data_IF_391222580236
#
_entry.id   IF_391222580236
#
_cell.length_a   1.000
_cell.length_b   1.000
_cell.length_c   1.000
_cell.angle_alpha   90.00
_cell.angle_beta   90.00
_cell.angle_gamma   90.00
#
_symmetry.space_group_name_H-M   'P 1'
#
loop_
_entity.id
_entity.type
_entity.pdbx_description
1 polymer ?
#
# COMPACT_ATOMS: atom_id res chain seq x y z
N UNK A 1 76.14 -37.19 -29.60
CA UNK A 1 74.93 -37.35 -28.55
C UNK A 1 74.82 -36.75 -26.97
N UNK A 2 74.45 -35.54 -27.56
CA UNK A 2 74.25 -34.88 -25.67
C UNK A 2 72.55 -34.28 -25.17
N UNK A 3 72.53 -35.56 -24.50
CA UNK A 3 70.80 -35.13 -23.49
C UNK A 3 70.48 -33.96 -23.06
N UNK A 4 69.98 -32.83 -23.29
CA UNK A 4 69.34 -31.88 -23.12
C UNK A 4 68.11 -31.71 -22.49
N UNK A 5 68.12 -32.16 -21.15
CA UNK A 5 67.15 -32.26 -20.14
C UNK A 5 66.74 -30.81 -19.85
N UNK A 6 65.45 -30.01 -20.39
CA UNK A 6 64.79 -28.79 -20.24
C UNK A 6 63.59 -28.65 -19.38
N UNK A 7 63.42 -29.01 -18.15
CA UNK A 7 62.46 -29.16 -17.31
C UNK A 7 62.45 -27.16 -16.96
N UNK A 8 61.24 -27.14 -16.37
CA UNK A 8 60.39 -25.78 -15.96
C UNK A 8 59.73 -24.50 -16.98
N UNK A 9 58.03 -24.50 -16.86
CA UNK A 9 57.16 -24.06 -15.65
C UNK A 9 55.64 -23.82 -16.38
N UNK A 10 55.15 -24.48 -15.57
CA UNK A 10 53.78 -24.53 -15.47
C UNK A 10 53.21 -23.48 -14.90
N UNK A 11 53.00 -22.55 -15.40
CA UNK A 11 52.35 -20.98 -14.77
C UNK A 11 50.71 -21.29 -14.56
N UNK A 12 50.56 -22.10 -13.37
CA UNK A 12 49.06 -21.68 -13.29
C UNK A 12 48.41 -20.36 -13.12
N UNK A 13 47.68 -19.84 -13.78
CA UNK A 13 47.41 -18.45 -14.11
C UNK A 13 45.71 -18.73 -13.29
N UNK A 14 45.57 -19.10 -12.21
CA UNK A 14 44.66 -18.65 -11.37
C UNK A 14 43.92 -17.14 -11.09
N UNK A 15 42.60 -17.21 -12.03
CA UNK A 15 42.67 -16.33 -12.95
C UNK A 15 40.68 -16.02 -11.47
N UNK A 16 41.22 -15.04 -10.88
CA UNK A 16 40.03 -15.21 -9.70
C UNK A 16 39.28 -14.32 -10.54
N UNK A 17 37.86 -14.49 -11.21
CA UNK A 17 37.06 -13.94 -11.96
C UNK A 17 35.61 -13.71 -10.61
N UNK A 18 36.52 -12.31 -10.19
CA UNK A 18 36.02 -11.52 -9.27
C UNK A 18 34.61 -11.29 -10.26
N UNK A 19 33.50 -12.14 -9.72
CA UNK A 19 32.20 -11.52 -10.10
C UNK A 19 31.83 -10.43 -8.92
N UNK A 20 32.27 -9.10 -9.51
CA UNK A 20 31.36 -8.07 -9.19
C UNK A 20 29.99 -7.97 -9.57
N UNK A 21 29.18 -8.90 -8.52
CA UNK A 21 27.78 -8.68 -8.84
C UNK A 21 27.32 -6.62 -8.69
N UNK A 22 27.06 -6.69 -9.75
CA UNK A 22 25.99 -6.08 -10.47
C UNK A 22 24.77 -5.61 -9.08
N UNK A 23 25.34 -4.90 -7.66
CA UNK A 23 24.81 -4.45 -6.57
C UNK A 23 23.63 -3.86 -7.77
N UNK A 24 22.32 -4.41 -7.64
CA UNK A 24 20.92 -3.50 -8.05
C UNK A 24 21.06 -2.61 -7.61
N UNK A 25 20.64 -1.89 -7.67
CA UNK A 25 20.32 -0.25 -7.16
C UNK A 25 18.92 -0.10 -7.01
N UNK A 26 18.74 -0.09 -5.19
CA UNK A 26 17.32 0.10 -5.43
C UNK A 26 16.76 1.41 -5.74
N UNK A 27 15.49 1.76 -5.36
CA UNK A 27 14.66 3.04 -5.70
C UNK A 27 14.47 3.52 -5.12
N UNK A 28 14.91 5.16 -4.91
CA UNK A 28 14.31 5.66 -4.16
C UNK A 28 13.53 6.82 -4.61
N UNK A 29 11.96 6.81 -3.63
CA UNK A 29 10.54 7.92 -4.29
C UNK A 29 10.41 8.73 -2.99
N UNK A 30 9.90 10.07 -3.45
CA UNK A 30 8.98 10.57 -3.01
C UNK A 30 7.40 10.83 -3.57
N UNK A 31 6.28 10.77 -2.62
CA UNK A 31 4.84 10.84 -2.66
C UNK A 31 4.28 12.20 -2.02
N UNK A 32 3.69 12.38 -3.31
CA UNK A 32 2.46 13.88 -2.70
C UNK A 32 0.97 13.21 -2.88
N UNK A 33 0.24 12.89 -1.39
CA UNK A 33 -1.52 12.70 -1.36
C UNK A 33 -2.13 13.95 -1.40
N UNK A 34 -2.81 14.08 -2.11
CA UNK A 34 -3.54 15.13 -1.99
C UNK A 34 -5.52 14.62 -2.31
N UNK A 35 -5.91 14.83 -0.96
CA UNK A 35 -7.27 14.08 -0.62
C UNK A 35 -8.54 15.44 -0.33
N UNK A 36 -9.24 15.40 -1.07
CA UNK A 36 -10.78 16.38 -1.07
C UNK A 36 -10.52 17.60 -1.95
N UNK A 37 -9.77 17.23 -3.24
CA UNK A 37 -9.60 18.17 -3.84
C UNK A 37 -10.95 19.28 -4.34
N UNK A 38 -12.14 18.42 -4.77
CA UNK A 38 -13.54 18.75 -4.95
C UNK A 38 -14.03 19.70 -3.72
N UNK A 39 -13.73 19.20 -2.32
CA UNK A 39 -14.42 20.17 -1.88
C UNK A 39 -13.81 21.35 -1.07
N UNK A 40 -15.15 22.20 -0.82
CA UNK A 40 -14.64 23.83 -0.11
C UNK A 40 -13.65 24.12 0.66
N UNK A 41 -12.58 22.82 1.14
CA UNK A 41 -12.01 23.42 2.18
C UNK A 41 -10.72 22.71 1.72
N UNK A 42 -9.50 23.47 1.94
CA UNK A 42 -8.43 23.40 1.32
C UNK A 42 -8.12 22.04 1.58
N UNK A 43 -7.53 21.06 0.62
CA UNK A 43 -6.99 19.83 -0.01
C UNK A 43 -6.31 19.73 1.90
N UNK A 44 -6.34 18.41 2.36
CA UNK A 44 -4.79 18.05 3.04
C UNK A 44 -3.94 17.28 2.40
N UNK A 45 -3.09 17.27 2.29
CA UNK A 45 -1.36 17.33 1.62
C UNK A 45 -0.69 16.34 2.37
N UNK A 46 -0.65 15.06 2.28
CA UNK A 46 0.66 14.19 2.68
C UNK A 46 1.83 13.72 1.64
N UNK A 47 2.76 13.66 2.40
CA UNK A 47 4.12 13.45 1.92
C UNK A 47 4.63 12.10 2.70
N UNK A 48 5.27 11.47 1.31
CA UNK A 48 5.57 10.31 1.88
C UNK A 48 7.58 9.75 1.40
N UNK A 49 8.43 9.28 2.25
CA UNK A 49 9.15 8.39 1.33
C UNK A 49 9.74 7.06 1.38
N UNK A 50 9.16 6.58 0.21
CA UNK A 50 9.99 4.96 -0.16
C UNK A 50 11.38 5.12 -0.69
N UNK A 51 11.93 3.70 0.37
CA UNK A 51 12.92 2.98 -0.69
C UNK A 51 12.42 1.41 -0.79
N UNK A 52 12.94 1.23 -1.70
CA UNK A 52 12.88 -0.14 -2.52
C UNK A 52 13.97 -0.83 -3.11
N UNK A 53 14.28 -2.41 -2.51
CA UNK A 53 15.06 -3.09 -3.27
C UNK A 53 14.77 -4.07 -3.23
N UNK A 54 14.55 -4.58 -4.08
CA UNK A 54 13.48 -6.40 -4.73
C UNK A 54 12.53 -6.48 -3.59
N UNK A 55 12.68 -7.46 -2.92
CA UNK A 55 11.55 -7.79 -1.46
C UNK A 55 11.17 -6.48 -0.80
N UNK A 56 12.62 -5.80 -0.49
CA UNK A 56 12.90 -5.01 0.60
C UNK A 56 11.94 -3.55 0.17
N UNK A 57 10.77 -3.22 0.95
CA UNK A 57 10.16 -1.94 0.72
C UNK A 57 9.97 -1.38 1.92
N UNK A 58 10.04 0.24 1.79
CA UNK A 58 9.76 0.77 3.33
C UNK A 58 9.38 2.10 3.02
N UNK A 59 8.31 2.81 3.73
CA UNK A 59 7.55 4.23 3.20
C UNK A 59 7.64 4.66 5.22
N UNK A 60 8.24 5.78 4.65
CA UNK A 60 8.33 6.83 5.99
C UNK A 60 6.75 8.04 5.38
N UNK A 61 5.99 8.22 6.51
CA UNK A 61 4.92 9.71 6.32
C UNK A 61 5.75 10.41 6.86
N UNK A 62 5.57 12.14 6.05
CA UNK A 62 6.54 13.32 6.62
C UNK A 62 5.79 13.66 7.85
N UNK A 63 6.88 13.97 9.29
CA UNK A 63 6.23 14.07 10.56
C UNK A 63 5.66 15.61 10.59
N UNK A 64 5.71 16.52 9.32
CA UNK A 64 4.74 17.86 9.76
C UNK A 64 3.58 17.86 9.21
N UNK A 65 2.77 16.65 8.85
CA UNK A 65 1.33 16.47 8.89
C UNK A 65 1.01 16.09 10.49
N UNK A 66 0.55 17.31 11.39
CA UNK A 66 0.16 16.90 12.67
C UNK A 66 -1.13 16.58 12.66
N UNK A 67 -2.03 16.13 11.56
CA UNK A 67 -3.00 15.68 11.43
C UNK A 67 -3.02 14.30 11.41
N UNK A 68 -1.84 14.17 10.72
CA UNK A 68 -2.14 12.19 10.31
C UNK A 68 -1.20 11.89 11.51
N UNK A 69 -2.04 10.81 12.17
CA UNK A 69 -1.08 9.74 13.30
C UNK A 69 -0.14 8.93 12.31
N UNK A 70 -0.66 8.85 11.23
CA UNK A 70 1.10 7.99 10.62
C UNK A 70 2.57 8.77 10.61
N UNK A 71 2.08 10.49 10.71
CA UNK A 71 3.42 11.02 10.35
C UNK A 71 4.28 11.27 11.85
N UNK A 72 3.93 10.67 12.88
CA UNK A 72 4.06 10.65 14.29
C UNK A 72 5.58 9.75 14.73
N UNK A 73 6.25 9.08 13.72
CA UNK A 73 7.70 8.37 13.45
C UNK A 73 7.56 6.85 13.14
N UNK A 74 5.94 6.68 12.72
CA UNK A 74 5.46 5.66 12.54
C UNK A 74 5.78 5.61 11.04
N UNK A 75 6.12 4.01 10.91
CA UNK A 75 6.73 3.80 9.05
C UNK A 75 6.37 2.21 8.74
N UNK A 76 6.15 2.04 7.51
CA UNK A 76 5.60 0.61 7.21
C UNK A 76 6.82 0.29 6.70
N UNK A 77 6.94 -0.93 6.67
CA UNK A 77 8.18 -2.14 6.18
C UNK A 77 7.56 -2.93 5.53
N UNK A 78 8.02 -3.86 4.89
CA UNK A 78 8.12 -4.83 4.00
C UNK A 78 9.05 -5.77 3.45
N UNK A 79 9.46 -7.10 4.05
CA UNK A 79 10.51 -7.84 3.63
C UNK A 79 10.57 -8.90 2.46
N UNK A 80 9.07 -9.20 2.06
CA UNK A 80 8.59 -10.31 1.00
C UNK A 80 7.60 -9.23 0.10
N UNK A 81 8.06 -8.15 -0.31
CA UNK A 81 7.13 -7.73 -1.70
C UNK A 81 5.55 -7.18 -1.42
N UNK A 82 5.89 -6.98 -0.24
CA UNK A 82 4.22 -5.97 0.25
C UNK A 82 3.16 -7.37 0.94
N UNK A 83 3.77 -8.63 0.72
CA UNK A 83 2.96 -9.86 1.28
C UNK A 83 2.86 -9.58 2.68
N UNK A 84 3.57 -9.04 3.53
CA UNK A 84 3.30 -8.77 4.43
C UNK A 84 4.00 -7.40 5.02
N UNK A 85 2.67 -6.29 5.30
CA UNK A 85 3.67 -4.99 6.13
C UNK A 85 3.41 -4.78 7.36
N UNK A 86 4.78 -4.47 8.34
CA UNK A 86 4.41 -4.17 9.24
C UNK A 86 4.21 -2.41 9.47
N UNK A 87 3.63 -2.02 10.33
CA UNK A 87 3.67 -1.05 10.91
C UNK A 87 4.42 -1.18 12.08
N UNK A 88 5.29 0.21 11.50
CA UNK A 88 6.00 0.14 12.72
C UNK A 88 5.89 1.14 13.39
N UNK A 89 6.16 1.35 14.77
CA UNK A 89 6.13 2.52 15.42
C UNK A 89 7.11 3.03 16.84
N UNK A 90 8.12 3.99 15.43
CA UNK A 90 9.55 4.30 16.19
C UNK A 90 9.26 5.01 18.16
N UNK A 91 8.67 5.77 18.18
CA UNK A 91 8.32 5.87 19.59
C UNK A 91 8.02 5.50 20.52
N UNK A 92 7.09 4.11 20.31
CA UNK A 92 6.76 3.39 21.40
C UNK A 92 7.90 1.96 21.41
N UNK A 93 8.40 2.02 20.05
CA UNK A 93 9.09 1.16 20.17
C UNK A 93 8.47 -0.65 19.65
N UNK A 94 7.68 -0.22 19.22
CA UNK A 94 6.47 -1.39 18.73
C UNK A 94 6.41 -1.57 17.29
N UNK A 95 6.10 -3.02 16.75
CA UNK A 95 5.68 -3.18 15.65
C UNK A 95 4.39 -4.45 15.63
N UNK A 96 3.69 -4.09 14.60
CA UNK A 96 2.92 -4.63 14.10
C UNK A 96 2.75 -5.62 12.72
N UNK A 97 2.69 -6.90 12.59
CA UNK A 97 2.15 -7.11 11.16
C UNK A 97 0.48 -6.85 10.67
N UNK A 98 0.28 -6.04 9.84
CA UNK A 98 -0.48 -5.74 9.10
C UNK A 98 -1.07 -6.34 7.80
N UNK A 99 -2.21 -7.04 7.51
CA UNK A 99 -2.29 -7.45 6.06
C UNK A 99 -3.72 -7.38 6.19
N UNK A 100 -3.65 -6.78 5.02
CA UNK A 100 -5.60 -6.55 4.06
C UNK A 100 -6.19 -7.80 4.10
N UNK A 101 -5.45 -9.22 3.99
CA UNK A 101 -6.58 -10.20 4.24
C UNK A 101 -6.67 -10.69 5.38
N UNK A 102 -5.83 -10.67 6.43
CA UNK A 102 -6.06 -10.75 7.80
C UNK A 102 -6.80 -9.45 8.55
N UNK A 103 -6.75 -8.21 7.90
CA UNK A 103 -7.70 -7.60 8.71
C UNK A 103 -9.21 -7.78 8.40
N UNK A 104 -9.37 -8.38 6.77
CA UNK A 104 -10.73 -8.48 6.43
C UNK A 104 -11.38 -9.99 6.95
N UNK A 105 -10.64 -10.73 7.25
CA UNK A 105 -10.59 -12.11 7.68
C UNK A 105 -10.76 -12.14 9.61
N UNK A 106 -10.31 -10.97 10.09
CA UNK A 106 -11.21 -10.25 11.20
C UNK A 106 -12.27 -9.97 11.01
N UNK A 107 -12.44 -8.98 9.85
CA UNK A 107 -13.97 -8.25 9.87
C UNK A 107 -14.92 -9.44 10.06
N UNK A 108 -14.56 -10.58 8.97
CA UNK A 108 -15.45 -12.08 9.35
C UNK A 108 -15.25 -12.39 10.65
N UNK A 109 -14.53 -12.89 11.36
CA UNK A 109 -14.32 -13.38 12.48
C UNK A 109 -15.22 -12.76 13.77
N UNK A 110 -14.98 -11.14 13.89
CA UNK A 110 -16.05 -10.23 14.75
C UNK A 110 -17.51 -10.26 14.18
N UNK A 111 -18.23 -10.64 12.73
CA UNK A 111 -18.96 -11.48 12.30
C UNK A 111 -20.03 -12.29 13.23
N UNK A 112 -18.91 -13.27 13.06
CA UNK A 112 -18.87 -14.86 14.18
C UNK A 112 -19.27 -14.25 15.50
N UNK A 113 -18.37 -13.99 15.99
CA UNK A 113 -18.30 -13.61 17.76
C UNK A 113 -19.11 -12.83 17.97
N UNK A 114 -19.85 -11.87 17.45
CA UNK A 114 -21.28 -10.69 17.61
C UNK A 114 -21.93 -11.66 17.50
N UNK A 115 -21.89 -12.79 17.28
CA UNK A 115 -23.47 -13.55 17.04
C UNK A 115 -24.34 -13.35 15.45
N UNK A 116 -23.47 -12.64 14.89
CA UNK A 116 -23.80 -11.76 13.52
C UNK A 116 -24.22 -10.28 13.67
N UNK A 117 -24.68 -9.91 15.14
CA UNK A 117 -24.73 -8.55 15.50
C UNK A 117 -24.27 -7.59 14.67
N UNK A 118 -23.13 -7.48 14.55
CA UNK A 118 -22.72 -6.92 13.41
C UNK A 118 -22.12 -7.31 12.28
N UNK A 119 -22.75 -7.42 10.79
CA UNK A 119 -22.62 -7.97 9.62
C UNK A 119 -22.33 -6.54 8.49
N UNK A 120 -21.15 -6.89 8.15
CA UNK A 120 -20.56 -6.01 6.77
C UNK A 120 -20.58 -6.90 5.75
N UNK A 121 -21.28 -6.52 4.32
CA UNK A 121 -21.02 -7.38 3.02
C UNK A 121 -20.56 -6.87 2.13
N UNK A 122 -20.08 -7.01 1.46
CA UNK A 122 -19.71 -6.45 -0.48
C UNK A 122 -20.63 -7.08 -1.55
N UNK A 123 -20.88 -6.40 -2.21
CA UNK A 123 -21.87 -7.31 -3.74
C UNK A 123 -22.00 -6.54 -4.35
N UNK A 124 -22.30 -6.94 -5.96
CA UNK A 124 -22.66 -5.79 -7.00
C UNK A 124 -20.92 -5.52 -7.48
N UNK A 125 -19.87 -6.20 -7.13
CA UNK A 125 -18.86 -5.98 -7.53
C UNK A 125 -18.64 -5.61 -8.77
N UNK A 126 -17.85 -4.75 -9.71
CA UNK A 126 -17.50 -4.32 -11.25
C UNK A 126 -16.36 -3.46 -11.22
N UNK A 127 -15.97 -4.07 -12.28
CA UNK A 127 -14.31 -3.21 -12.72
C UNK A 127 -14.47 -3.03 -14.14
N UNK A 128 -14.19 -1.96 -15.02
CA UNK A 128 -13.64 -1.76 -16.07
C UNK A 128 -12.78 -0.91 -16.19
N UNK A 129 -11.87 -1.09 -17.62
CA UNK A 129 -11.00 -0.53 -18.04
C UNK A 129 -11.76 0.77 -19.14
N UNK A 130 -11.93 2.10 -18.84
CA UNK A 130 -12.64 2.81 -19.74
C UNK A 130 -11.66 3.14 -21.08
N UNK A 131 -10.22 3.19 -20.95
CA UNK A 131 -9.60 3.76 -21.99
C UNK A 131 -7.79 3.65 -21.37
N UNK A 132 -7.55 3.22 -22.97
CA UNK A 132 -5.71 3.11 -22.75
C UNK A 132 -5.26 4.37 -23.85
N UNK A 133 -4.72 5.30 -23.26
CA UNK A 133 -3.81 6.23 -24.27
C UNK A 133 -2.18 6.12 -23.63
N UNK A 134 -1.50 6.82 -24.54
CA UNK A 134 -0.21 7.56 -24.19
C UNK A 134 -0.67 8.58 -23.41
N UNK A 135 0.49 8.10 -22.19
CA UNK A 135 0.38 9.63 -20.89
C UNK A 135 1.43 10.48 -21.25
N UNK A 136 1.46 11.70 -20.78
CA UNK A 136 2.47 12.25 -20.51
C UNK A 136 3.69 12.13 -20.03
N UNK A 137 5.06 12.15 -20.25
CA UNK A 137 5.97 11.85 -19.76
C UNK A 137 6.20 12.16 -18.39
N UNK A 138 6.50 10.98 -16.81
CA UNK A 138 6.68 12.03 -15.67
C UNK A 138 7.86 11.48 -15.40
N UNK A 139 8.96 12.22 -14.84
CA UNK A 139 10.42 12.59 -14.25
C UNK A 139 10.94 11.68 -15.58
N UNK A 140 10.91 12.42 -16.43
CA UNK A 140 11.16 11.77 -17.86
C UNK A 140 11.26 9.77 -18.09
N UNK A 141 10.09 9.40 -17.29
CA UNK A 141 9.72 7.70 -18.07
C UNK A 141 8.49 8.14 -18.88
N UNK A 142 8.49 7.62 -20.04
CA UNK A 142 7.09 7.21 -20.86
C UNK A 142 6.11 6.84 -19.81
N UNK A 143 4.98 7.18 -19.97
CA UNK A 143 3.85 6.46 -19.41
C UNK A 143 2.89 6.32 -20.26
N UNK A 144 2.13 5.47 -19.60
CA UNK A 144 0.25 4.59 -20.43
C UNK A 144 -0.25 5.37 -19.43
N UNK A 145 -1.36 6.30 -19.72
CA UNK A 145 -2.90 6.64 -19.18
C UNK A 145 -3.34 5.61 -19.33
N UNK A 146 -3.74 5.06 -18.14
CA UNK A 146 -5.00 4.02 -17.89
C UNK A 146 -6.51 4.96 -17.27
N UNK A 147 -7.10 5.00 -18.03
CA UNK A 147 -8.56 4.96 -17.17
C UNK A 147 -9.45 4.08 -16.69
N UNK A 148 -9.77 3.85 -15.66
CA UNK A 148 -10.55 2.53 -15.56
C UNK A 148 -11.84 2.96 -14.48
N UNK A 149 -12.75 2.33 -14.08
CA UNK A 149 -14.20 2.10 -13.22
C UNK A 149 -13.52 0.82 -12.63
N UNK A 150 -14.48 0.86 -11.01
CA UNK A 150 -15.10 -0.08 -10.00
C UNK A 150 -15.66 0.40 -9.46
N UNK A 151 -16.57 -0.56 -8.55
CA UNK A 151 -17.74 0.17 -7.46
C UNK A 151 -17.91 -1.57 -6.80
N UNK A 152 -18.69 -0.85 -5.69
CA UNK A 152 -19.17 -2.21 -5.45
C UNK A 152 -20.21 -1.56 -3.95
N UNK A 153 -21.27 -2.44 -3.48
CA UNK A 153 -22.12 -2.09 -2.63
C UNK A 153 -21.80 -2.48 -1.57
N UNK A 154 -21.61 -1.36 -0.16
CA UNK A 154 -21.23 -2.08 0.72
C UNK A 154 -22.38 -1.83 1.88
N UNK A 155 -23.15 -2.72 2.59
CA UNK A 155 -23.81 -3.38 3.11
C UNK A 155 -23.67 -3.78 4.54
N UNK A 156 -23.94 -2.52 5.59
CA UNK A 156 -23.41 -3.05 7.01
C UNK A 156 -25.33 -2.95 7.81
N UNK A 157 -25.24 -4.09 8.62
CA UNK A 157 -26.20 -4.23 9.42
C UNK A 157 -25.74 -4.35 10.63
N UNK A 158 -26.16 -3.70 11.92
CA UNK A 158 -26.29 -3.64 13.05
C UNK A 158 -27.64 -3.98 13.34
N UNK A 159 -27.86 -4.94 14.04
CA UNK A 159 -28.42 -5.50 14.67
C UNK A 159 -29.29 -5.24 16.13
N UNK A 160 -28.25 -5.36 16.82
CA UNK A 160 -28.72 -4.63 18.04
C UNK A 160 -29.10 -2.96 18.41
N UNK A 161 -29.36 -2.18 17.06
CA UNK A 161 -30.10 -1.14 16.47
C UNK A 161 -30.82 -1.01 15.97
N UNK A 162 -30.97 -2.52 15.42
CA UNK A 162 -32.64 -2.06 13.83
C UNK A 162 -31.60 -1.49 13.16
N UNK A 163 -30.26 -1.31 12.50
CA UNK A 163 -29.50 -0.09 12.02
C UNK A 163 -29.21 -0.48 10.57
N UNK A 164 -29.80 -0.73 9.14
CA UNK A 164 -29.52 -1.51 8.47
C UNK A 164 -28.64 -0.03 7.31
N UNK A 165 -26.80 -0.02 6.95
CA UNK A 165 -26.62 1.47 6.29
C UNK A 165 -26.18 0.17 4.59
N UNK A 166 -26.60 1.16 3.53
CA UNK A 166 -25.89 0.57 2.20
C UNK A 166 -25.59 1.89 1.72
N UNK A 167 -24.23 2.02 1.44
CA UNK A 167 -23.68 2.56 0.85
C UNK A 167 -22.93 2.15 -0.85
N UNK A 168 -23.29 2.77 -1.87
CA UNK A 168 -22.73 1.82 -3.18
C UNK A 168 -21.42 3.02 -3.65
N UNK A 169 -20.55 2.71 -3.69
CA UNK A 169 -18.98 3.58 -4.09
C UNK A 169 -19.35 2.99 -5.64
N UNK A 170 -18.81 4.50 -6.25
CA UNK A 170 -18.65 4.33 -8.10
C UNK A 170 -17.09 5.07 -8.13
N UNK A 171 -15.73 4.01 -8.07
CA UNK A 171 -14.47 5.35 -8.24
C UNK A 171 -14.43 5.23 -9.83
N UNK A 172 -13.98 6.16 -10.56
CA UNK A 172 -13.29 6.41 -11.12
C UNK A 172 -11.93 6.97 -11.24
N UNK A 173 -11.25 6.14 -11.80
CA UNK A 173 -9.55 6.39 -11.77
C UNK A 173 -8.81 6.79 -12.95
N UNK A 174 -7.97 7.36 -12.78
CA UNK A 174 -6.54 7.98 -14.19
C UNK A 174 -5.42 7.51 -13.50
N UNK A 175 -4.61 6.95 -14.35
CA UNK A 175 -3.39 6.19 -13.72
C UNK A 175 -2.10 6.28 -14.77
N UNK A 176 -1.32 6.93 -14.65
CA UNK A 176 0.13 7.06 -15.37
C UNK A 176 1.00 6.58 -15.01
N UNK A 177 1.17 4.85 -15.81
CA UNK A 177 2.13 4.19 -15.43
C UNK A 177 3.50 4.05 -16.16
N UNK A 178 4.39 3.99 -15.48
CA UNK A 178 5.55 3.77 -16.60
C UNK A 178 5.62 2.18 -16.69
N UNK A 179 5.70 1.65 -17.42
CA UNK A 179 5.89 0.21 -17.88
C UNK A 179 7.46 -0.36 -17.44
N UNK A 180 8.49 0.71 -17.55
CA UNK A 180 9.94 0.38 -17.45
C UNK A 180 10.29 0.02 -15.98
N UNK A 181 9.57 0.32 -15.01
CA UNK A 181 9.54 0.20 -13.88
C UNK A 181 8.86 -0.92 -12.73
N UNK A 182 9.33 -1.51 -12.73
CA UNK A 182 8.98 -3.40 -12.42
C UNK A 182 9.43 -3.57 -11.11
N UNK A 183 9.98 -3.40 -10.61
CA UNK A 183 11.45 -3.22 -8.59
C UNK A 183 9.36 -4.32 -7.92
N UNK A 184 9.46 -5.20 -7.76
CA UNK A 184 8.85 -5.91 -6.53
C UNK A 184 8.33 -5.77 -5.47
N UNK A 185 9.00 -4.78 -4.62
CA UNK A 185 8.63 -4.13 -3.26
C UNK A 185 8.05 -3.10 -3.76
N UNK A 186 7.34 -2.11 -5.36
CA UNK A 186 6.88 -1.13 -5.57
C UNK A 186 5.13 -1.61 -5.52
N UNK A 187 5.03 -2.85 -5.11
CA UNK A 187 3.82 -3.52 -4.94
C UNK A 187 3.49 -3.06 -4.00
N UNK A 188 3.95 -2.66 -2.92
CA UNK A 188 3.69 -2.22 -1.83
C UNK A 188 2.72 -0.61 -2.22
N UNK A 189 2.39 -0.17 -3.09
CA UNK A 189 1.94 0.73 -3.31
C UNK A 189 0.93 0.29 -4.42
N UNK A 190 1.24 -0.71 -5.30
CA UNK A 190 0.22 -1.17 -6.20
C UNK A 190 0.05 -2.96 -5.90
N UNK A 191 -0.85 -3.45 -5.48
CA UNK A 191 -0.90 -4.50 -5.14
C UNK A 191 -1.52 -4.94 -6.79
N UNK A 192 -0.50 -6.13 -7.17
CA UNK A 192 -0.90 -6.92 -8.56
C UNK A 192 -2.28 -7.56 -8.50
N UNK A 193 -2.71 -7.76 -7.55
CA UNK A 193 -3.76 -8.29 -7.85
C UNK A 193 -4.74 -7.83 -6.52
N UNK A 194 -5.82 -7.93 -6.22
CA UNK A 194 -6.89 -8.36 -4.97
C UNK A 194 -5.93 -9.44 -4.22
N UNK A 195 -6.52 -8.73 -2.50
CA UNK A 195 -5.82 -9.69 -1.51
C UNK A 195 -6.82 -10.86 -1.38
N UNK A 196 -6.91 -12.10 -0.89
CA UNK A 196 -7.86 -12.82 -1.02
C UNK A 196 -7.59 -12.98 0.57
N UNK A 197 -9.07 -12.79 0.49
CA UNK A 197 -9.92 -12.96 2.20
C UNK A 197 -9.94 -13.83 2.92
N UNK A 198 -10.14 -15.35 2.17
CA UNK A 198 -10.59 -16.37 2.41
C UNK A 198 -12.35 -16.39 2.70
N UNK A 199 -12.67 -15.43 2.08
CA UNK A 199 -14.35 -15.23 1.60
C UNK A 199 -14.33 -15.36 0.64
N UNK A 200 -15.33 -16.04 -0.15
CA UNK A 200 -14.68 -16.06 -1.87
C UNK A 200 -16.18 -15.45 -2.26
N UNK A 201 -16.99 -14.78 -1.62
CA UNK A 201 -17.64 -13.91 -2.16
C UNK A 201 -16.88 -12.52 -1.82
N UNK A 202 -16.54 -12.02 -1.40
CA UNK A 202 -15.77 -10.42 -1.06
C UNK A 202 -14.71 -11.00 -1.88
N UNK A 203 -13.97 -11.71 -2.26
CA UNK A 203 -12.94 -12.49 -2.96
C UNK A 203 -13.10 -12.35 -5.08
N UNK A 204 -14.61 -12.54 -5.18
CA UNK A 204 -14.89 -12.20 -5.68
C UNK A 204 -15.01 -10.81 -6.13
N UNK A 205 -15.91 -10.23 -5.52
CA UNK A 205 -15.68 -8.72 -5.63
C UNK A 205 -14.78 -8.05 -5.60
N UNK A 206 -13.72 -8.31 -5.21
CA UNK A 206 -12.56 -7.42 -5.06
C UNK A 206 -11.81 -8.07 -6.29
N UNK A 207 -11.92 -9.32 -6.44
CA UNK A 207 -11.09 -9.66 -8.20
C UNK A 207 -11.87 -8.88 -9.22
N UNK A 208 -13.13 -8.90 -9.05
CA UNK A 208 -13.86 -7.96 -9.81
C UNK A 208 -13.75 -6.38 -10.20
N UNK A 209 -13.33 -5.81 -9.08
CA UNK A 209 -13.39 -4.24 -8.92
C UNK A 209 -11.72 -4.00 -8.80
N UNK A 210 -10.63 -4.57 -8.52
CA UNK A 210 -9.27 -4.29 -8.96
C UNK A 210 -8.79 -5.17 -9.94
N UNK A 211 -8.60 -4.19 -11.39
CA UNK A 211 -7.79 -4.41 -12.42
C UNK A 211 -6.70 -4.44 -11.95
N UNK A 212 -6.14 -5.40 -12.64
CA UNK A 212 -4.39 -5.61 -12.52
C UNK A 212 -3.75 -4.81 -13.40
N UNK A 213 -2.40 -3.38 -13.20
CA UNK A 213 -2.07 -3.28 -13.94
C UNK A 213 -0.19 -3.42 -13.75
N UNK A 214 0.06 -3.02 -15.24
CA UNK A 214 1.78 -3.65 -15.55
C UNK A 214 2.68 -2.55 -15.47
N UNK A 215 3.49 -2.48 -14.14
CA UNK A 215 4.37 -0.82 -14.05
C UNK A 215 4.32 -0.47 -13.12
N UNK A 216 4.91 0.66 -12.70
CA UNK A 216 4.55 1.73 -11.21
C UNK A 216 3.78 2.88 -11.82
N UNK A 217 2.94 3.26 -10.79
CA UNK A 217 1.94 4.21 -10.95
C UNK A 217 3.21 5.78 -11.00
N UNK A 218 3.24 6.34 -11.67
CA UNK A 218 3.77 8.03 -11.39
C UNK A 218 3.01 9.06 -11.08
N UNK A 219 1.63 8.76 -11.17
CA UNK A 219 0.34 9.91 -10.83
C UNK A 219 -1.02 8.56 -11.13
N UNK A 220 -1.77 8.76 -9.76
CA UNK A 220 -2.73 8.55 -10.19
C UNK A 220 -4.08 9.62 -9.37
N UNK A 221 -5.06 9.68 -9.97
CA UNK A 221 -6.12 10.77 -9.80
C UNK A 221 -7.67 9.97 -9.99
N UNK A 222 -8.13 9.72 -8.13
CA UNK A 222 -9.66 8.66 -7.91
C UNK A 222 -10.44 9.72 -7.90
N UNK A 223 -11.46 9.70 -8.39
CA UNK A 223 -12.63 10.34 -8.04
C UNK A 223 -13.87 9.50 -7.63
N UNK A 224 -14.29 9.13 -6.33
CA UNK A 224 -15.00 8.59 -5.44
C UNK A 224 -16.30 9.03 -5.55
N UNK A 225 -17.46 8.61 -5.54
CA UNK A 225 -18.62 8.85 -5.67
C UNK A 225 -19.33 7.67 -4.58
N UNK A 226 -19.45 8.16 -3.47
CA UNK A 226 -20.46 7.49 -2.51
C UNK A 226 -21.90 8.06 -2.80
N UNK A 227 -22.97 6.86 -2.81
CA UNK A 227 -24.63 7.32 -2.52
C UNK A 227 -24.84 6.42 -1.91
N UNK A 228 -25.64 6.89 -0.95
CA UNK A 228 -26.53 6.38 0.41
C UNK A 228 -27.72 6.07 -0.23
N UNK A 229 -28.36 4.89 1.04
CA UNK A 229 -29.70 4.48 0.70
C UNK A 229 -30.70 5.42 0.40
N UNK A 230 -30.81 6.59 0.31
CA UNK A 230 -31.17 7.57 0.13
C UNK A 230 -31.41 8.47 -0.86
N UNK A 231 -30.32 7.91 -1.41
CA UNK A 231 -29.47 8.54 -2.85
C UNK A 231 -28.97 9.96 -2.71
N UNK A 232 -28.10 10.55 -1.61
CA UNK A 232 -27.66 11.01 -1.52
C UNK A 232 -25.84 10.85 -1.91
N UNK A 233 -25.54 11.43 -2.44
CA UNK A 233 -24.27 11.72 -3.01
C UNK A 233 -23.50 12.23 -2.51
N UNK A 234 -22.06 11.56 -1.94
CA UNK A 234 -20.83 12.66 -1.76
C UNK A 234 -19.54 12.24 -2.62
N UNK A 235 -19.25 13.17 -3.61
CA UNK A 235 -17.66 12.54 -4.16
C UNK A 235 -16.34 13.52 -3.68
N UNK A 236 -15.76 12.74 -3.29
CA UNK A 236 -14.36 13.08 -3.14
C UNK A 236 -13.33 12.87 -4.30
N UNK A 237 -12.19 13.62 -4.04
CA UNK A 237 -11.36 13.27 -5.27
C UNK A 237 -9.98 12.84 -4.03
N UNK A 238 -9.46 12.35 -4.51
CA UNK A 238 -8.01 11.64 -4.36
C UNK A 238 -6.81 11.98 -5.37
N UNK A 239 -5.82 12.68 -5.38
CA UNK A 239 -5.08 12.87 -6.33
C UNK A 239 -3.16 12.01 -5.28
N UNK A 240 -2.64 11.28 -5.93
CA UNK A 240 -1.29 10.90 -5.59
C UNK A 240 -0.26 10.81 -7.03
N UNK A 241 0.87 12.01 -5.98
CA UNK A 241 2.01 12.27 -7.27
C UNK A 241 2.93 11.29 -7.03
N UNK A 242 3.73 10.65 -7.83
CA UNK A 242 5.37 10.40 -7.58
C UNK A 242 6.11 11.80 -7.75
N UNK A 243 6.89 12.74 -6.79
CA UNK A 243 7.61 13.95 -7.22
C UNK A 243 8.88 13.84 -7.28
N UNK A 244 9.73 12.91 -7.10
CA UNK A 244 11.08 12.49 -6.97
C UNK A 244 10.89 10.53 -6.95
N UNK A 245 12.07 10.40 -8.26
CA UNK A 245 12.20 8.99 -8.37
C UNK A 245 13.92 9.24 -8.74
N UNK A 246 14.16 7.97 -7.86
CA UNK A 246 15.92 7.90 -8.69
C UNK A 246 16.12 6.13 -8.02
N UNK A 247 17.68 6.27 -8.74
CA UNK A 247 17.99 4.98 -8.52
C UNK A 247 19.25 5.39 -7.46
N UNK A 248 18.94 4.39 -6.28
CA UNK A 248 20.13 4.72 -4.95
C UNK A 248 20.61 3.35 -4.90
N UNK A 249 21.73 2.80 -4.16
CA UNK A 249 21.81 2.01 -3.36
C UNK A 249 21.03 2.32 -2.13
N UNK A 250 20.86 1.58 -1.73
CA UNK A 250 20.30 1.42 -0.42
C UNK A 250 20.39 0.25 0.75
N UNK A 251 21.28 0.75 2.28
CA UNK A 251 21.55 -0.06 3.14
C UNK A 251 20.57 -1.05 3.00
N UNK A 252 21.23 -2.51 3.67
CA UNK A 252 20.25 -3.19 3.85
C UNK A 252 19.23 -2.57 5.85
N UNK A 253 20.17 -2.77 6.65
CA UNK A 253 19.50 -1.57 7.56
C UNK A 253 18.65 -1.45 7.55
N UNK A 254 17.99 -0.18 6.31
CA UNK A 254 16.75 0.38 6.02
C UNK A 254 15.33 -0.28 6.66
N UNK A 255 15.86 -1.61 5.96
CA UNK A 255 14.91 -2.57 6.03
C UNK A 255 14.68 -3.82 7.08
N UNK A 256 15.53 -3.51 8.40
CA UNK A 256 15.68 -4.32 9.50
C UNK A 256 14.70 -3.59 10.54
N UNK A 257 13.88 -4.74 11.00
CA UNK A 257 12.88 -4.26 11.76
C UNK A 257 14.36 -4.59 13.22
N UNK A 258 14.05 -3.38 13.90
CA UNK A 258 14.94 -2.78 14.92
C UNK A 258 15.06 -4.30 15.77
N UNK A 259 16.01 -4.56 16.49
CA UNK A 259 16.07 -5.74 17.49
C UNK A 259 15.34 -5.67 18.84
N UNK A 260 15.18 -4.24 19.37
CA UNK A 260 14.56 -3.88 20.46
C UNK A 260 13.31 -3.81 20.68
N UNK A 261 12.61 -3.56 19.52
CA UNK A 261 10.88 -3.60 19.41
C UNK A 261 10.04 -4.58 19.45
N UNK A 262 9.25 -4.69 19.98
CA UNK A 262 8.00 -5.46 20.54
C UNK A 262 7.24 -5.50 19.93
N UNK A 263 7.25 -6.70 19.27
CA UNK A 263 5.81 -7.24 18.36
C UNK A 263 4.15 -7.16 18.96
N UNK A 264 3.67 -6.37 18.52
CA UNK A 264 2.36 -6.13 19.30
C UNK A 264 1.13 -6.98 18.10
N UNK A 265 0.15 -7.35 18.87
CA UNK A 265 -1.02 -7.69 17.85
C UNK A 265 -2.02 -6.66 17.88
N UNK A 266 -2.47 -5.86 16.91
CA UNK A 266 -3.30 -5.07 16.53
C UNK A 266 -4.69 -5.34 16.77
N UNK A 267 -4.64 -6.64 17.47
CA UNK A 267 -5.93 -7.78 17.72
C UNK A 267 -6.22 -6.98 19.42
N UNK A 268 -5.43 -7.21 19.91
CA UNK A 268 -5.48 -6.73 21.38
C UNK A 268 -5.62 -5.14 21.46
N UNK A 269 -7.35 -5.18 22.13
CA UNK A 269 -7.59 -4.05 22.11
C UNK A 269 -6.30 -2.61 22.91
N UNK A 270 -5.00 -3.30 23.56
CA UNK A 270 -3.98 -2.67 24.03
C UNK A 270 -3.29 -2.56 23.33
N UNK A 271 -3.06 -3.27 22.24
CA UNK A 271 -2.32 -2.95 20.44
C UNK A 271 -3.02 -2.12 20.05
N UNK A 272 -4.04 -2.13 20.00
CA UNK A 272 -5.37 -1.54 18.70
C UNK A 272 -4.99 0.12 19.70
N UNK A 273 -4.58 0.25 20.59
CA UNK A 273 -4.46 1.55 21.20
C UNK A 273 -3.08 1.74 20.95
N UNK A 274 -1.98 1.34 21.63
CA UNK A 274 -0.27 1.48 21.43
C UNK A 274 -0.10 1.94 19.76
N UNK A 275 -1.28 1.20 18.66
CA UNK A 275 -0.97 1.67 17.16
C UNK A 275 -1.10 3.08 16.90
N UNK A 276 -2.18 3.47 18.31
CA UNK A 276 -3.19 4.34 17.86
C UNK A 276 -3.06 5.60 18.43
N UNK A 277 -2.34 5.41 19.66
CA UNK A 277 -2.05 6.53 20.69
C UNK A 277 -1.21 7.66 20.05
N UNK A 278 -1.42 8.06 18.57
CA UNK A 278 -0.51 9.00 18.54
C UNK A 278 -1.03 10.59 18.35
N UNK A 279 -1.51 10.63 20.08
CA UNK A 279 -2.31 12.27 20.29
C UNK A 279 -3.51 12.49 21.06
N UNK A 280 -3.07 12.42 22.39
CA UNK A 280 -4.28 12.64 23.27
C UNK A 280 -5.03 13.67 22.13
N UNK A 281 -6.16 13.49 21.93
CA UNK A 281 -8.12 14.47 21.76
C UNK A 281 -7.97 13.66 20.58
N UNK A 282 -9.35 12.67 20.68
CA UNK A 282 -10.51 12.69 20.13
C UNK A 282 -11.08 11.68 20.49
N UNK A 283 -12.85 12.16 20.85
CA UNK A 283 -13.63 11.16 21.51
C UNK A 283 -13.89 9.80 20.75
N UNK A 284 -13.49 8.90 21.28
CA UNK A 284 -14.62 7.59 20.32
C UNK A 284 -14.80 7.53 19.10
N UNK A 285 -13.95 7.69 18.14
CA UNK A 285 -14.23 7.58 16.82
C UNK A 285 -13.30 6.20 16.36
N UNK A 286 -15.07 5.52 15.37
CA UNK A 286 -14.39 4.37 15.03
C UNK A 286 -13.50 3.66 14.42
N UNK A 287 -12.73 2.30 14.67
CA UNK A 287 -11.37 1.74 14.54
C UNK A 287 -11.65 1.64 12.48
N UNK A 288 -12.93 2.03 12.39
CA UNK A 288 -13.13 1.95 10.75
C UNK A 288 -12.88 3.08 9.79
N UNK A 289 -12.64 4.10 10.61
CA UNK A 289 -12.32 5.17 9.83
C UNK A 289 -10.76 5.39 9.82
N UNK A 290 -10.10 4.32 10.22
CA UNK A 290 -8.90 4.58 9.71
C UNK A 290 -8.24 3.46 8.65
N UNK A 291 -9.28 2.91 8.16
CA UNK A 291 -9.39 2.04 6.88
C UNK A 291 -10.11 2.36 5.56
N UNK A 292 -11.06 3.56 6.47
CA UNK A 292 -11.56 4.49 5.17
C UNK A 292 -10.19 5.45 5.09
N UNK A 293 -9.64 5.94 5.13
CA UNK A 293 -8.50 6.87 4.70
C UNK A 293 -7.63 6.04 4.10
N UNK A 294 -7.76 4.96 4.30
CA UNK A 294 -6.64 3.74 3.06
C UNK A 294 -7.42 3.82 2.12
N UNK A 295 -9.24 3.78 1.77
CA UNK A 295 -9.73 3.48 0.66
C UNK A 295 -10.44 4.63 0.45
N UNK A 296 -9.69 5.99 0.79
CA UNK A 296 -10.17 7.51 -0.22
C UNK A 296 -11.27 7.79 0.87
N UNK A 297 -12.02 7.32 1.87
CA UNK A 297 -13.53 8.04 2.18
C UNK A 297 -13.03 8.95 3.63
N UNK A 298 -13.33 10.43 3.39
CA UNK A 298 -14.13 11.05 4.73
C UNK A 298 -15.50 10.02 5.74
#
# INVERSE_FOLDING_TARGET
MRKTTLLIKAVALTGSLLLAGQAMAGLYCETETRTGILSRRRPNVQQAKMWVDGDFGKVLFDQKDKDNPMANGNYLLTRDGGATVYLVNSKEKTYAPFSIAKALSVLSSLTEATGGMISITFSDGYGEILGEEPGEPILSYSTQKVSLRHGFTLTTNMKMFGRKTVNKMDTQTETWIAPDLKDAALNLWLRKGPPETGDSELDTVLRTAMIPLDGFPLKTVSTTTTTDKKGKEKVDQTEITVTVLREETVPASVFELPADYEEISLMDPAGAMAAGNSGEDSGSESPLKGLKSLFGGK
#
